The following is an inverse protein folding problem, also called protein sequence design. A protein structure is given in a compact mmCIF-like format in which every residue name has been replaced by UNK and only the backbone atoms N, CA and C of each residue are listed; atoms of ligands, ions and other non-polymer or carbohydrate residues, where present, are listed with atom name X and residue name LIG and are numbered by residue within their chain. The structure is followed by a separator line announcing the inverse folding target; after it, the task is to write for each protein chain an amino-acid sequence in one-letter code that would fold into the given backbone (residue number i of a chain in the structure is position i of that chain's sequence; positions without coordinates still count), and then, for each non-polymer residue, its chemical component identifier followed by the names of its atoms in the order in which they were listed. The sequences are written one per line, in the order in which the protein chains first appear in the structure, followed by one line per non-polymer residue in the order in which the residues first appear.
data_IF_243850082288
#
_entry.id   IF_243850082288
#
_cell.length_a   1.000
_cell.length_b   1.000
_cell.length_c   1.000
_cell.angle_alpha   90.00
_cell.angle_beta   90.00
_cell.angle_gamma   90.00
#
_symmetry.space_group_name_H-M   'P 1'
#
loop_
_entity.id
_entity.type
_entity.pdbx_description
1 polymer ?
#
# COMPACT_ATOMS: atom_id res chain seq x y z
N UNK A 1 26.40 -63.93 54.79
CA UNK A 1 27.21 -63.05 54.73
C UNK A 1 27.56 -62.43 53.29
N UNK A 2 26.82 -62.19 52.66
CA UNK A 2 25.54 -60.83 52.69
C UNK A 2 26.29 -59.49 52.23
N UNK A 3 26.63 -59.17 50.98
CA UNK A 3 26.79 -58.02 50.61
C UNK A 3 25.51 -57.21 50.13
N UNK A 4 26.10 -55.82 50.50
CA UNK A 4 23.96 -54.87 50.19
C UNK A 4 24.12 -54.34 49.23
N UNK A 5 23.22 -54.50 48.30
CA UNK A 5 22.80 -53.91 47.26
C UNK A 5 23.15 -51.87 47.32
N UNK A 6 23.59 -51.24 46.69
CA UNK A 6 22.77 -50.23 46.65
C UNK A 6 22.39 -49.30 45.46
N UNK A 7 21.27 -49.36 45.33
CA UNK A 7 20.43 -48.48 44.39
C UNK A 7 20.15 -47.16 44.44
N UNK A 8 19.74 -46.97 43.44
CA UNK A 8 18.80 -46.11 42.55
C UNK A 8 18.47 -44.86 43.54
N UNK A 9 18.99 -43.74 43.29
CA UNK A 9 18.23 -42.59 44.30
C UNK A 9 19.00 -41.05 43.58
N UNK A 10 18.69 -40.77 42.47
CA UNK A 10 19.06 -39.47 42.17
C UNK A 10 18.42 -39.26 41.19
N UNK A 11 17.28 -39.47 40.24
CA UNK A 11 16.54 -39.26 39.15
C UNK A 11 15.21 -38.60 39.57
N UNK A 12 15.19 -37.86 40.71
CA UNK A 12 14.01 -37.13 41.33
C UNK A 12 14.27 -36.08 42.11
N UNK A 13 14.47 -34.70 41.25
CA UNK A 13 14.52 -33.79 41.41
C UNK A 13 15.24 -32.81 40.32
N UNK A 14 14.39 -32.49 38.74
CA UNK A 14 14.50 -31.60 38.08
C UNK A 14 12.66 -31.33 37.61
N UNK A 15 12.11 -31.48 38.29
CA UNK A 15 10.08 -30.97 38.07
C UNK A 15 9.90 -29.57 38.89
N UNK A 16 10.32 -28.39 38.18
CA UNK A 16 9.61 -27.56 38.71
C UNK A 16 9.55 -26.37 37.68
N UNK A 17 8.51 -26.18 36.70
CA UNK A 17 8.74 -25.48 35.97
C UNK A 17 9.46 -24.94 34.81
N UNK A 18 8.94 -26.14 33.65
CA UNK A 18 8.80 -25.40 32.38
C UNK A 18 7.57 -24.78 32.25
N UNK A 19 7.93 -22.99 32.13
CA UNK A 19 6.51 -22.15 32.31
C UNK A 19 6.67 -22.85 30.53
N UNK A 20 5.98 -23.13 29.99
CA UNK A 20 5.58 -22.87 28.37
C UNK A 20 5.36 -21.98 27.93
N UNK A 21 6.19 -21.09 27.57
CA UNK A 21 5.57 -19.74 27.12
C UNK A 21 5.02 -19.84 25.79
N UNK A 22 3.66 -20.32 25.78
CA UNK A 22 2.61 -19.67 24.62
C UNK A 22 2.79 -18.61 23.90
N UNK A 23 4.16 -18.51 23.12
CA UNK A 23 4.07 -17.59 22.02
C UNK A 23 4.82 -17.75 20.42
N UNK A 24 4.23 -19.44 20.33
CA UNK A 24 4.49 -19.68 19.04
C UNK A 24 3.31 -20.05 18.61
N UNK A 25 1.92 -20.15 18.57
CA UNK A 25 0.53 -20.36 18.04
C UNK A 25 0.33 -19.49 17.37
N UNK A 26 0.26 -17.91 17.30
CA UNK A 26 0.07 -17.10 16.62
C UNK A 26 0.80 -16.93 15.34
N UNK A 27 2.11 -17.18 15.38
CA UNK A 27 3.00 -17.12 14.15
C UNK A 27 2.99 -18.14 12.99
N UNK A 28 2.90 -19.46 13.64
CA UNK A 28 2.44 -21.11 12.59
C UNK A 28 0.81 -20.52 11.95
N UNK A 29 -0.09 -19.87 13.05
CA UNK A 29 -1.08 -20.04 12.65
C UNK A 29 -1.33 -19.20 10.42
N UNK A 30 -1.11 -17.83 11.02
CA UNK A 30 -0.29 -17.05 9.87
C UNK A 30 0.03 -17.43 8.29
N UNK A 31 1.05 -18.02 8.72
CA UNK A 31 1.59 -19.24 7.57
C UNK A 31 0.89 -20.51 7.05
N UNK A 32 0.12 -20.96 8.42
CA UNK A 32 -1.06 -22.20 7.64
C UNK A 32 -2.25 -21.15 6.65
N UNK A 33 -2.59 -20.07 7.30
CA UNK A 33 -3.81 -19.42 6.62
C UNK A 33 -3.21 -19.08 5.00
N UNK A 34 -1.34 -17.97 4.92
CA UNK A 34 -0.92 -17.99 3.75
C UNK A 34 -0.73 -19.22 2.53
N UNK A 35 -0.49 -20.31 3.27
CA UNK A 35 0.09 -21.38 2.80
C UNK A 35 -1.20 -22.38 2.04
N UNK A 36 -2.25 -21.86 2.72
CA UNK A 36 -3.21 -22.82 2.14
C UNK A 36 -3.94 -21.32 1.05
N UNK A 37 -4.19 -20.54 1.12
CA UNK A 37 -4.74 -19.37 0.19
C UNK A 37 -3.60 -19.09 -1.29
N UNK A 38 -2.86 -19.96 -0.61
CA UNK A 38 -1.39 -19.37 -1.52
C UNK A 38 -1.10 -20.27 -2.81
N UNK A 39 -1.67 -21.77 -2.38
CA UNK A 39 -1.19 -22.57 -2.98
C UNK A 39 -1.32 -22.78 -4.37
N UNK A 40 -2.55 -22.53 -4.73
CA UNK A 40 -2.82 -22.44 -6.49
C UNK A 40 -2.91 -21.45 -7.06
N UNK A 41 -2.63 -19.84 -6.25
CA UNK A 41 -2.86 -18.26 -6.30
C UNK A 41 -1.68 -18.01 -7.73
N UNK A 42 -2.15 -17.57 -8.54
CA UNK A 42 -1.79 -16.42 -9.61
C UNK A 42 -1.88 -15.08 -9.90
N UNK A 43 -0.38 -14.72 -9.20
CA UNK A 43 -0.95 -12.94 -8.99
C UNK A 43 -0.49 -12.51 -10.67
N UNK A 44 0.06 -12.90 -11.09
CA UNK A 44 -0.20 -12.47 -12.54
C UNK A 44 -0.99 -11.75 -13.37
N UNK A 45 -2.52 -12.73 -12.37
CA UNK A 45 -3.93 -12.14 -13.43
C UNK A 45 -5.00 -11.67 -12.24
N UNK A 46 -5.79 -10.66 -12.73
CA UNK A 46 -6.92 -9.82 -11.56
C UNK A 46 -7.09 -11.08 -11.14
N UNK A 47 -7.58 -10.78 -9.74
CA UNK A 47 -8.43 -11.88 -8.98
C UNK A 47 -9.58 -11.74 -8.84
N UNK A 48 -10.58 -11.94 -10.34
CA UNK A 48 -11.50 -11.97 -10.11
C UNK A 48 -12.01 -13.58 -10.79
N UNK A 49 -13.33 -13.92 -10.39
CA UNK A 49 -13.92 -15.52 -10.78
C UNK A 49 -14.52 -15.08 -12.18
N UNK A 50 -14.71 -13.96 -12.58
CA UNK A 50 -15.60 -13.48 -13.89
C UNK A 50 -14.87 -12.60 -14.57
N UNK A 51 -14.28 -12.33 -15.61
CA UNK A 51 -13.54 -11.66 -16.34
C UNK A 51 -14.00 -10.67 -16.56
N UNK A 52 -15.52 -10.58 -16.43
CA UNK A 52 -16.70 -9.29 -17.33
C UNK A 52 -16.68 -8.31 -16.02
N UNK A 53 -16.15 -8.95 -14.52
CA UNK A 53 -16.52 -8.18 -13.41
C UNK A 53 -15.36 -6.93 -13.38
N UNK A 54 -15.64 -5.91 -13.30
CA UNK A 54 -14.68 -4.64 -12.89
C UNK A 54 -14.70 -4.45 -11.66
N UNK A 55 -13.34 -4.31 -11.38
CA UNK A 55 -12.84 -3.94 -10.03
C UNK A 55 -12.69 -3.27 -9.26
N UNK A 56 -13.23 -2.32 -8.47
CA UNK A 56 -12.86 -1.59 -7.62
C UNK A 56 -11.86 -1.34 -6.85
N UNK A 57 -11.18 -0.01 -7.18
CA UNK A 57 -9.86 -0.13 -6.30
C UNK A 57 -9.26 1.58 -5.45
N UNK A 58 -10.41 1.76 -4.44
CA UNK A 58 -10.07 3.15 -4.12
C UNK A 58 -8.23 3.28 -3.52
N UNK A 59 -8.12 4.49 -3.97
CA UNK A 59 -6.72 4.84 -4.17
C UNK A 59 -6.60 6.35 -2.91
N UNK A 60 -5.95 6.22 -2.39
CA UNK A 60 -5.58 7.30 -1.59
C UNK A 60 -4.44 7.82 -1.40
N UNK A 61 -4.07 8.78 -1.95
CA UNK A 61 -2.59 9.68 -1.67
C UNK A 61 -2.55 10.61 -0.78
N UNK A 62 -1.52 10.77 0.08
CA UNK A 62 -0.85 12.36 1.07
C UNK A 62 0.26 12.60 0.27
N UNK A 63 0.19 13.35 -0.02
CA UNK A 63 1.38 14.54 -0.52
C UNK A 63 2.31 14.78 0.93
N UNK A 64 3.68 14.35 1.09
CA UNK A 64 4.28 14.58 2.37
C UNK A 64 5.05 15.94 2.23
N UNK A 65 6.16 15.82 0.59
CA UNK A 65 7.07 17.03 0.50
C UNK A 65 6.91 16.76 -0.79
N UNK A 66 6.70 18.26 -1.53
CA UNK A 66 6.95 18.67 -2.75
C UNK A 66 8.49 19.32 -2.48
N UNK A 67 9.51 18.85 -3.41
CA UNK A 67 11.11 18.63 -3.21
C UNK A 67 10.86 20.18 -3.92
N UNK A 68 11.39 19.69 -5.52
CA UNK A 68 11.18 20.77 -6.34
C UNK A 68 9.84 21.44 -7.09
N UNK A 69 10.15 22.62 -7.69
CA UNK A 69 9.33 23.19 -8.77
C UNK A 69 10.15 23.81 -9.79
N UNK A 70 10.23 23.45 -11.19
CA UNK A 70 10.87 24.15 -12.21
C UNK A 70 9.67 24.71 -12.98
N UNK A 71 9.63 25.81 -12.64
CA UNK A 71 9.05 26.72 -13.76
C UNK A 71 9.11 26.78 -15.25
N UNK A 72 10.29 27.27 -15.06
CA UNK A 72 10.65 26.48 -16.99
C UNK A 72 10.62 25.69 -17.33
N UNK A 73 10.76 24.30 -16.81
CA UNK A 73 10.32 22.94 -17.60
C UNK A 73 9.41 22.93 -17.49
N UNK A 74 8.49 23.56 -16.67
CA UNK A 74 6.77 22.92 -15.99
C UNK A 74 6.50 21.80 -15.14
N UNK A 75 7.50 21.81 -14.28
CA UNK A 75 7.47 20.42 -13.66
C UNK A 75 7.68 20.30 -12.28
N UNK A 76 7.28 19.23 -12.13
CA UNK A 76 7.15 18.98 -9.79
C UNK A 76 8.04 18.10 -9.86
N UNK A 77 8.70 17.85 -8.59
CA UNK A 77 8.89 16.72 -7.72
C UNK A 77 8.52 16.36 -6.24
N UNK A 78 7.61 15.78 -6.52
CA UNK A 78 6.76 15.19 -5.18
C UNK A 78 7.31 13.90 -4.89
N UNK A 79 7.13 13.80 -3.33
CA UNK A 79 6.71 12.61 -2.41
C UNK A 79 5.83 12.56 -1.45
N UNK A 80 5.27 11.37 -1.87
CA UNK A 80 4.46 10.95 -0.65
C UNK A 80 4.05 8.99 -0.39
N UNK A 81 2.86 9.05 -0.37
CA UNK A 81 2.35 7.63 0.34
C UNK A 81 1.27 7.33 -0.75
N UNK A 82 0.75 6.45 -1.12
CA UNK A 82 -0.38 6.09 -1.48
C UNK A 82 -1.00 4.62 -0.63
N UNK A 83 -2.21 4.94 -0.26
CA UNK A 83 -3.05 3.43 -0.13
C UNK A 83 -4.11 3.09 -0.92
N UNK A 84 -4.18 1.53 -1.17
CA UNK A 84 -4.87 0.97 -2.34
C UNK A 84 -5.63 -0.01 -1.15
N UNK A 85 -7.25 -0.50 -1.85
CA UNK A 85 -7.85 -1.13 -1.07
C UNK A 85 -8.69 -1.87 -2.34
N UNK A 86 -8.38 -2.85 -2.03
CA UNK A 86 -9.40 -3.89 -3.21
C UNK A 86 -9.62 -5.38 -2.68
N UNK A 87 -10.32 -5.68 -3.72
CA UNK A 87 -10.54 -7.43 -3.00
C UNK A 87 -10.40 -8.35 -4.00
N UNK A 88 -9.96 -9.43 -3.40
CA UNK A 88 -9.22 -10.85 -4.26
C UNK A 88 -10.35 -11.69 -4.12
N UNK A 89 -11.08 -12.49 -4.92
CA UNK A 89 -11.53 -13.42 -4.47
C UNK A 89 -11.20 -14.94 -4.93
N UNK A 90 -10.02 -14.92 -4.84
CA UNK A 90 -9.19 -16.32 -4.09
C UNK A 90 -8.45 -16.12 -2.68
N UNK A 91 -8.46 -14.95 -2.19
CA UNK A 91 -7.51 -14.52 -1.02
C UNK A 91 -9.06 -14.83 0.35
N UNK A 92 -9.79 -15.82 0.22
CA UNK A 92 -10.74 -15.82 1.13
C UNK A 92 -10.48 -17.27 2.05
N UNK A 93 -11.01 -17.18 3.49
CA UNK A 93 -10.99 -18.43 4.22
C UNK A 93 -11.26 -18.53 5.28
N UNK A 94 -12.17 -19.61 6.00
CA UNK A 94 -13.41 -19.14 6.82
C UNK A 94 -12.44 -19.28 8.41
N UNK A 95 -12.57 -17.99 9.22
CA UNK A 95 -12.46 -17.55 10.39
C UNK A 95 -12.14 -18.57 11.48
N UNK A 96 -13.24 -19.40 11.35
CA UNK A 96 -13.56 -20.69 12.42
C UNK A 96 -12.35 -22.18 12.06
N UNK A 97 -12.07 -21.81 11.24
CA UNK A 97 -11.07 -23.57 10.63
C UNK A 97 -9.37 -22.61 11.13
N UNK A 98 -9.31 -21.40 11.37
CA UNK A 98 -8.18 -21.00 12.06
C UNK A 98 -8.52 -19.91 12.86
N UNK A 99 -8.64 -20.34 13.86
CA UNK A 99 -9.12 -20.02 15.72
C UNK A 99 -9.68 -18.18 15.21
N UNK A 100 -10.67 -18.15 14.73
CA UNK A 100 -11.24 -16.66 14.23
C UNK A 100 -10.49 -15.68 14.16
N UNK A 101 -9.14 -16.29 13.33
CA UNK A 101 -8.29 -15.18 12.67
C UNK A 101 -8.76 -14.38 11.39
N UNK A 102 -9.35 -13.05 11.66
CA UNK A 102 -10.14 -11.81 10.48
C UNK A 102 -8.86 -11.36 9.60
N UNK A 103 -7.61 -11.25 9.64
CA UNK A 103 -6.84 -11.09 9.12
C UNK A 103 -5.14 -11.77 8.88
N UNK A 104 -4.25 -11.47 8.22
CA UNK A 104 -2.97 -11.67 8.03
C UNK A 104 -2.39 -10.57 7.49
N UNK A 105 -0.66 -10.58 7.26
CA UNK A 105 0.27 -9.76 6.52
C UNK A 105 0.52 -10.74 5.74
N UNK A 106 0.64 -9.94 4.24
CA UNK A 106 1.22 -11.26 3.69
C UNK A 106 2.03 -10.31 2.60
N UNK A 107 3.54 -10.50 2.68
CA UNK A 107 4.63 -9.97 1.63
C UNK A 107 3.54 -9.49 0.36
N UNK A 108 3.63 -8.39 -0.09
CA UNK A 108 3.08 -7.85 -1.11
C UNK A 108 3.06 -8.04 -2.46
N UNK A 109 4.66 -8.49 -2.53
CA UNK A 109 4.68 -9.41 -3.63
C UNK A 109 4.60 -10.24 -4.04
N UNK A 110 4.03 -11.30 -3.10
CA UNK A 110 3.10 -12.64 -3.39
C UNK A 110 1.96 -12.41 -3.76
N UNK A 111 1.13 -11.40 -3.78
CA UNK A 111 -0.58 -11.29 -4.17
C UNK A 111 -0.36 -10.39 -5.45
N UNK A 112 -1.48 -10.53 -6.33
CA UNK A 112 -1.69 -9.42 -7.03
C UNK A 112 -2.09 -8.46 -6.95
N UNK A 113 -1.03 -6.95 -7.59
CA UNK A 113 -1.20 -5.42 -7.28
C UNK A 113 -1.82 -4.98 -8.35
N UNK A 114 -2.67 -3.82 -8.70
CA UNK A 114 -3.00 -3.06 -8.95
C UNK A 114 -1.18 -2.80 -10.00
N UNK A 115 -1.22 -2.38 -10.96
CA UNK A 115 -0.21 -1.81 -11.80
C UNK A 115 -0.43 -0.52 -12.24
N UNK A 116 -0.25 0.55 -10.73
CA UNK A 116 -0.46 2.06 -10.98
C UNK A 116 0.25 2.78 -11.86
N UNK A 117 0.55 3.41 -12.68
CA UNK A 117 1.14 4.44 -13.97
C UNK A 117 0.84 5.77 -13.37
N UNK A 118 1.98 6.85 -13.21
CA UNK A 118 1.54 7.94 -13.29
C UNK A 118 1.61 8.57 -14.89
N UNK A 119 0.55 9.03 -15.25
CA UNK A 119 0.49 9.35 -16.76
C UNK A 119 0.77 10.59 -17.53
N UNK A 120 0.71 11.46 -16.76
CA UNK A 120 1.19 12.87 -16.49
C UNK A 120 3.23 12.95 -16.12
N UNK A 121 4.08 12.00 -16.13
CA UNK A 121 4.89 12.15 -15.37
C UNK A 121 6.06 12.57 -16.90
N UNK A 122 6.83 13.58 -15.96
CA UNK A 122 7.79 14.63 -16.62
C UNK A 122 9.47 13.56 -17.02
N UNK A 123 8.76 12.08 -16.62
CA UNK A 123 10.18 11.54 -16.83
C UNK A 123 10.01 10.04 -17.37
N UNK A 124 10.90 9.96 -18.27
CA UNK A 124 10.43 8.57 -19.09
C UNK A 124 10.33 7.07 -18.19
N UNK A 125 11.30 7.14 -16.93
CA UNK A 125 11.61 5.71 -16.25
C UNK A 125 11.04 5.82 -14.89
N UNK A 126 10.01 7.32 -14.58
CA UNK A 126 9.61 7.41 -13.04
C UNK A 126 8.02 7.36 -13.17
N UNK A 127 7.29 6.72 -13.78
CA UNK A 127 5.95 6.88 -14.60
C UNK A 127 5.18 5.59 -13.26
N UNK A 128 6.02 4.68 -13.18
CA UNK A 128 5.39 3.38 -12.54
C UNK A 128 5.60 3.28 -10.86
N UNK A 129 4.62 2.93 -10.17
CA UNK A 129 4.32 3.08 -8.71
C UNK A 129 4.24 1.59 -8.13
N UNK A 130 5.50 1.53 -7.53
CA UNK A 130 5.31 -0.52 -7.16
C UNK A 130 5.08 -0.02 -5.63
N UNK A 131 4.04 -1.26 -5.23
CA UNK A 131 3.72 -0.75 -3.22
C UNK A 131 4.41 -2.49 -3.03
N UNK A 132 5.71 -1.90 -3.15
CA UNK A 132 6.77 -2.92 -2.78
C UNK A 132 7.76 -2.63 -1.26
N UNK A 133 8.09 -3.70 -0.50
CA UNK A 133 8.60 -3.32 0.42
C UNK A 133 7.82 -2.94 1.99
N UNK A 134 6.48 -2.74 1.79
CA UNK A 134 5.68 -3.12 2.73
C UNK A 134 4.18 -4.06 2.42
N UNK A 135 4.07 -5.24 3.84
CA UNK A 135 3.11 -6.33 3.81
C UNK A 135 1.99 -5.49 3.78
N UNK A 136 0.88 -6.19 2.58
CA UNK A 136 -0.17 -6.09 2.45
C UNK A 136 -0.86 -6.75 3.49
N UNK A 137 -2.27 -6.10 4.20
CA UNK A 137 -2.96 -7.02 5.20
C UNK A 137 -4.47 -7.49 4.22
N UNK A 138 -4.15 -8.34 4.31
CA UNK A 138 -5.47 -9.69 3.53
C UNK A 138 -6.33 -9.97 4.80
N UNK A 139 -7.62 -9.32 4.44
CA UNK A 139 -8.78 -9.85 5.42
C UNK A 139 -9.59 -11.42 4.73
N UNK A 140 -10.23 -11.90 6.19
CA UNK A 140 -10.51 -13.31 5.86
C UNK A 140 -11.54 -13.35 4.68
N UNK A 141 -12.18 -12.08 4.11
CA UNK A 141 -13.08 -11.62 3.08
C UNK A 141 -12.43 -11.54 1.86
N UNK A 142 -11.23 -11.85 1.82
CA UNK A 142 -10.50 -11.54 0.48
C UNK A 142 -10.41 -9.94 0.51
N UNK A 143 -10.78 -8.87 1.26
CA UNK A 143 -10.67 -7.31 1.64
C UNK A 143 -8.82 -7.17 1.29
N UNK A 144 -7.92 -6.57 1.12
CA UNK A 144 -6.96 -6.92 0.41
C UNK A 144 -6.10 -5.47 1.01
N UNK A 145 -5.58 -4.24 2.01
CA UNK A 145 -5.30 -3.30 1.87
C UNK A 145 -3.73 -3.22 2.04
N UNK A 146 -3.43 -2.09 0.70
CA UNK A 146 -2.10 -2.27 0.56
C UNK A 146 -1.21 -0.78 0.80
N UNK A 147 -0.32 -0.29 0.64
CA UNK A 147 0.66 1.02 0.65
C UNK A 147 2.43 0.41 -0.16
N UNK A 148 2.12 1.70 -0.27
CA UNK A 148 3.55 1.99 -0.77
C UNK A 148 4.05 4.09 -0.90
N UNK A 149 5.50 3.98 -0.86
CA UNK A 149 5.84 5.53 -0.69
C UNK A 149 6.01 5.45 -2.03
N UNK A 150 5.90 7.20 -2.91
CA UNK A 150 6.08 7.06 -4.66
C UNK A 150 7.12 8.65 -4.41
N UNK A 151 7.85 9.07 -5.52
CA UNK A 151 8.69 9.98 -6.14
C UNK A 151 8.26 10.24 -7.03
N UNK A 152 7.33 11.06 -7.39
CA UNK A 152 6.77 11.47 -8.57
C UNK A 152 7.22 12.96 -9.21
N UNK A 153 7.77 13.01 -10.69
CA UNK A 153 8.14 13.57 -11.40
C UNK A 153 6.69 13.93 -12.35
N UNK A 154 6.29 14.98 -11.77
CA UNK A 154 4.93 15.12 -12.58
C UNK A 154 4.67 16.55 -13.86
N UNK A 155 4.10 16.44 -14.46
CA UNK A 155 4.42 17.68 -15.36
C UNK A 155 2.80 18.87 -15.16
N UNK A 156 3.15 19.83 -14.98
CA UNK A 156 2.16 20.88 -14.58
C UNK A 156 2.00 22.07 -15.20
N UNK A 157 0.60 22.25 -16.15
CA UNK A 157 0.66 23.82 -16.93
C UNK A 157 0.65 24.85 -16.06
N UNK A 158 1.82 25.40 -16.19
CA UNK A 158 1.47 26.81 -15.56
C UNK A 158 1.34 27.77 -15.70
N UNK A 159 0.28 28.77 -15.27
CA UNK A 159 -0.69 30.00 -15.64
C UNK A 159 0.21 31.37 -15.31
N UNK A 160 0.73 32.24 -15.52
CA UNK A 160 1.83 33.30 -15.13
C UNK A 160 1.02 34.88 -15.45
N UNK A 161 -0.38 34.84 -16.04
CA UNK A 161 -1.28 35.40 -15.97
C UNK A 161 -1.20 36.56 -14.97
N UNK A 162 -1.27 36.15 -13.51
CA UNK A 162 -1.22 37.02 -12.42
C UNK A 162 -0.14 36.86 -11.55
N UNK A 163 1.44 37.30 -12.44
CA UNK A 163 2.14 36.99 -11.34
C UNK A 163 2.92 37.97 -10.78
N UNK A 164 3.36 37.90 -9.59
CA UNK A 164 3.31 36.83 -8.72
C UNK A 164 2.80 35.88 -7.58
N UNK A 165 1.02 37.00 -8.15
CA UNK A 165 -0.15 36.53 -6.91
C UNK A 165 -0.49 34.92 -7.70
N UNK A 166 -0.30 34.56 -8.79
CA UNK A 166 -0.45 33.62 -9.56
C UNK A 166 -0.71 32.40 -8.29
N UNK A 167 -1.94 31.49 -9.25
CA UNK A 167 -2.18 30.27 -8.40
C UNK A 167 -2.01 29.20 -9.12
N UNK A 168 -1.08 28.03 -9.02
CA UNK A 168 -1.16 26.94 -10.05
C UNK A 168 -1.25 25.63 -9.31
N UNK A 169 -2.51 25.11 -10.32
CA UNK A 169 -3.10 24.00 -10.17
C UNK A 169 -2.70 22.51 -10.97
N UNK A 170 -1.90 21.76 -9.78
CA UNK A 170 -0.75 20.54 -10.70
C UNK A 170 -1.48 19.29 -10.50
N UNK A 171 -2.42 18.39 -11.41
CA UNK A 171 -3.16 17.48 -11.09
C UNK A 171 -2.39 16.11 -11.46
N UNK A 172 -2.46 15.48 -10.27
CA UNK A 172 -1.77 14.15 -10.55
C UNK A 172 -2.70 12.83 -11.39
N UNK A 173 -2.54 12.48 -12.00
CA UNK A 173 -2.96 11.36 -12.83
C UNK A 173 -2.25 9.76 -13.06
N UNK A 174 -3.33 9.31 -12.26
CA UNK A 174 -2.79 7.70 -11.50
C UNK A 174 -3.80 6.93 -12.44
N UNK A 175 -3.77 6.26 -13.42
CA UNK A 175 -4.22 4.79 -13.88
C UNK A 175 -3.71 3.64 -13.57
N UNK A 176 -4.90 2.77 -14.05
CA UNK A 176 -4.13 1.27 -14.53
C UNK A 176 -3.12 0.85 -15.38
N UNK A 177 -2.05 0.30 -15.69
CA UNK A 177 -1.02 0.37 -16.75
C UNK A 177 -1.65 -0.82 -17.71
N UNK A 178 -2.27 -1.62 -16.74
CA UNK A 178 -2.40 -3.05 -18.04
C UNK A 178 -4.14 -3.26 -18.34
N UNK A 179 -5.02 -2.49 -17.33
CA UNK A 179 -6.13 -2.73 -17.69
C UNK A 179 -7.09 -1.40 -18.04
N UNK A 180 -7.73 -1.12 -18.87
CA UNK A 180 -8.77 -0.22 -18.64
C UNK A 180 -9.81 -0.25 -18.14
N UNK A 181 -10.51 1.35 -17.98
CA UNK A 181 -11.35 1.75 -17.08
C UNK A 181 -12.58 -0.03 -16.89
N UNK A 182 -12.72 -0.14 -17.64
CA UNK A 182 -13.47 -1.10 -17.78
C UNK A 182 -13.64 -2.89 -17.19
N UNK A 183 -12.34 -2.74 -16.51
CA UNK A 183 -11.94 -3.88 -15.81
C UNK A 183 -11.30 -3.27 -14.38
N UNK A 184 -10.73 -2.00 -14.16
CA UNK A 184 -10.47 -1.75 -13.11
C UNK A 184 -10.97 -0.03 -13.00
N UNK A 185 -11.55 0.02 -11.93
CA UNK A 185 -11.51 2.03 -11.54
C UNK A 185 -11.02 1.93 -10.24
N UNK A 186 -10.38 3.11 -10.63
CA UNK A 186 -9.46 3.79 -9.30
C UNK A 186 -9.98 4.49 -8.13
N UNK A 187 -11.38 4.97 -8.10
CA UNK A 187 -12.43 5.90 -7.76
C UNK A 187 -12.97 5.26 -6.25
N UNK A 188 -12.97 5.88 -5.46
CA UNK A 188 -13.89 6.13 -4.43
C UNK A 188 -15.25 6.31 -4.33
N UNK A 189 -16.07 5.15 -4.72
CA UNK A 189 -17.47 5.34 -4.87
C UNK A 189 -18.33 6.27 -3.47
N UNK A 190 -17.32 6.35 -2.49
CA UNK A 190 -18.51 6.91 -1.54
C UNK A 190 -17.69 8.48 -1.35
N UNK A 191 -16.95 9.14 -2.40
CA UNK A 191 -16.39 10.08 -2.23
C UNK A 191 -16.52 10.96 -3.46
N UNK A 192 -16.72 12.38 -3.40
CA UNK A 192 -16.70 12.94 -4.45
C UNK A 192 -15.48 12.61 -5.26
N UNK A 193 -15.61 13.05 -6.36
CA UNK A 193 -14.76 12.56 -7.38
C UNK A 193 -13.76 14.13 -7.65
N UNK A 194 -12.49 13.78 -6.72
CA UNK A 194 -11.51 15.36 -6.99
C UNK A 194 -10.29 14.55 -7.04
N UNK A 195 -10.17 14.80 -8.28
CA UNK A 195 -7.92 14.39 -8.94
C UNK A 195 -7.25 15.20 -7.35
N UNK A 196 -6.47 14.24 -7.02
CA UNK A 196 -5.01 15.23 -6.59
C UNK A 196 -4.65 15.94 -7.38
N UNK A 197 -4.52 17.54 -6.78
CA UNK A 197 -4.39 18.67 -6.94
C UNK A 197 -3.74 19.17 -6.19
N UNK A 198 -2.13 19.77 -7.03
CA UNK A 198 -1.48 20.65 -6.13
C UNK A 198 -1.69 21.69 -5.92
N UNK A 199 -1.71 22.75 -5.27
CA UNK A 199 -2.00 24.34 -5.00
C UNK A 199 -0.52 24.23 -4.69
N UNK A 200 0.12 25.66 -5.59
CA UNK A 200 1.30 26.57 -5.76
C UNK A 200 0.54 28.44 -5.53
N UNK A 201 1.41 28.81 -4.61
CA UNK A 201 1.06 30.36 -3.80
C UNK A 201 1.89 30.76 -3.78
N UNK A 202 2.40 31.94 -4.29
CA UNK A 202 3.34 32.73 -3.76
C UNK A 202 3.33 33.33 -2.10
N UNK A 203 4.31 32.97 -1.52
CA UNK A 203 4.56 33.34 0.15
C UNK A 203 5.17 35.11 0.08
N UNK A 204 4.56 35.59 0.82
CA UNK A 204 4.66 37.35 1.07
C UNK A 204 5.74 37.54 1.95
N UNK A 205 6.14 36.39 3.13
CA UNK A 205 6.79 36.38 4.26
C UNK A 205 8.62 36.45 3.65
N UNK A 206 8.70 35.34 2.79
CA UNK A 206 10.02 34.81 2.04
C UNK A 206 10.12 35.54 0.86
N UNK A 207 10.37 37.29 1.42
CA UNK A 207 10.54 38.14 -0.01
C UNK A 207 11.62 38.58 -0.85
N UNK A 208 12.59 37.98 -0.39
CA UNK A 208 14.53 37.46 -0.94
C UNK A 208 14.34 36.79 -2.38
N UNK A 209 12.81 35.87 -2.44
CA UNK A 209 12.52 35.21 -3.88
C UNK A 209 11.28 35.62 -3.84
N UNK A 210 10.80 35.74 -4.94
CA UNK A 210 9.53 35.37 -5.63
C UNK A 210 9.02 34.22 -5.95
N UNK A 211 9.20 33.36 -4.93
CA UNK A 211 9.24 31.94 -4.96
C UNK A 211 7.37 31.45 -4.82
N UNK A 212 7.24 30.06 -5.38
CA UNK A 212 5.63 29.89 -5.25
C UNK A 212 6.00 28.52 -4.41
N UNK A 213 5.05 28.75 -3.12
CA UNK A 213 5.16 27.83 -1.78
C UNK A 213 4.35 26.42 -2.31
N UNK A 214 3.82 25.90 -2.14
CA UNK A 214 3.25 24.65 -1.96
C UNK A 214 2.30 24.25 -0.86
N UNK A 215 1.00 24.00 -0.91
CA UNK A 215 -0.11 23.78 -0.22
C UNK A 215 -0.69 22.32 -0.84
N UNK A 216 -0.44 21.24 -0.11
CA UNK A 216 -1.01 20.25 -0.18
C UNK A 216 -2.24 19.99 0.36
N UNK A 217 -3.64 19.27 -0.85
CA UNK A 217 -4.94 18.90 -0.31
C UNK A 217 -4.45 17.46 -0.29
N UNK A 218 -4.67 16.91 0.52
CA UNK A 218 -4.74 15.43 0.74
C UNK A 218 -6.08 15.10 -0.04
N UNK A 219 -5.91 13.99 -0.95
CA UNK A 219 -6.90 13.64 -2.09
C UNK A 219 -7.12 11.82 -1.81
N UNK A 220 -8.29 11.30 -1.70
CA UNK A 220 -8.93 10.08 -2.65
C UNK A 220 -9.06 10.74 -3.90
N UNK A 221 -8.61 9.18 -4.59
CA UNK A 221 -9.21 9.11 -5.88
C UNK A 221 -10.31 8.44 -5.65
#
# INVERSE_FOLDING_TARGET
MGRPHYGRFWWFIFLTFLSIFHGSALVDQNRQIEQSILKDYNKRHRPVKSDSKQMTIPVFLMINHVEKVDELEQTMLLHGLLWATWEDEYLRWEPSKFNNTNMISIESWKIWQPSFALYNSAKSNGWYLHMQGVPATVMYSGKVYSSGSFSFHVTCLFDYTDYPYDIQECPIVIADWIYDLSKVNLSNPLKSDSKPIIRLTFDPIRNESKKHVAGSENACI
#
